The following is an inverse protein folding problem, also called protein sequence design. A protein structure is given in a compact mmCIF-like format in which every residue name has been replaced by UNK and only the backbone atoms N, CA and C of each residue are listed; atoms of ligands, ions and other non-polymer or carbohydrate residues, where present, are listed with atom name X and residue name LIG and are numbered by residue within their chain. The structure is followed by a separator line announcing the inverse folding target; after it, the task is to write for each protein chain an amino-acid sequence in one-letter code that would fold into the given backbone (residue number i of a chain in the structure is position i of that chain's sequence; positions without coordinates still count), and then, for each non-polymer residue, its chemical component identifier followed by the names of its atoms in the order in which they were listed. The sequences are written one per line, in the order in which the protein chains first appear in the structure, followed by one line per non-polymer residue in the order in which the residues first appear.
data_IF_562395322769
#
_entry.id   IF_562395322769
#
_cell.length_a   1.000
_cell.length_b   1.000
_cell.length_c   1.000
_cell.angle_alpha   90.00
_cell.angle_beta   90.00
_cell.angle_gamma   90.00
#
_symmetry.space_group_name_H-M   'P 1'
#
loop_
_entity.id
_entity.type
_entity.pdbx_description
1 polymer ?
#
# COMPACT_ATOMS: atom_id res chain seq x y z
N UNK A 1 -4.27 -15.11 3.40
CA UNK A 1 -4.11 -13.87 4.09
C UNK A 1 -3.97 -13.31 2.60
N UNK A 2 -4.60 -12.60 1.92
CA UNK A 2 -4.13 -11.65 0.64
C UNK A 2 -3.25 -10.47 1.40
N UNK A 3 -1.97 -10.60 1.02
CA UNK A 3 -0.41 -9.17 1.57
C UNK A 3 -1.55 -8.03 0.67
N UNK A 4 -2.60 -7.95 0.88
CA UNK A 4 -2.99 -6.19 -0.22
C UNK A 4 -1.71 -4.98 0.10
N UNK A 5 -1.46 -4.27 -1.16
CA UNK A 5 -0.19 -4.09 -0.96
C UNK A 5 -0.19 -2.68 -2.38
N UNK A 6 -0.85 -1.05 -0.82
CA UNK A 6 -1.26 -0.30 -1.84
C UNK A 6 0.10 0.94 -2.51
N UNK A 7 -0.48 1.65 -3.71
CA UNK A 7 -0.08 2.66 -3.70
C UNK A 7 0.49 3.52 -2.88
N UNK A 8 1.99 4.56 -2.76
CA UNK A 8 2.23 5.47 -1.33
C UNK A 8 2.13 4.49 -0.02
N UNK A 9 1.99 3.04 0.10
CA UNK A 9 1.73 2.07 1.25
C UNK A 9 3.35 2.61 1.52
N UNK A 10 3.69 3.27 3.03
CA UNK A 10 5.06 3.35 3.68
C UNK A 10 5.25 2.37 4.79
N UNK A 11 6.37 1.51 3.99
CA UNK A 11 6.61 0.23 4.87
C UNK A 11 7.73 0.19 5.34
N UNK A 12 8.27 -0.58 6.79
CA UNK A 12 9.12 -0.61 7.26
C UNK A 12 10.14 -1.78 6.72
N UNK A 13 11.14 -1.92 6.59
CA UNK A 13 12.36 -2.90 5.79
C UNK A 13 13.03 -3.90 6.90
N UNK A 14 12.89 -4.80 7.24
CA UNK A 14 13.73 -5.85 7.94
C UNK A 14 15.51 -5.24 7.24
N UNK A 15 15.69 -5.00 6.50
CA UNK A 15 16.84 -4.85 6.22
C UNK A 15 17.05 -3.33 5.86
N UNK A 16 18.09 -2.46 6.57
CA UNK A 16 18.49 -1.18 6.95
C UNK A 16 19.13 -1.10 5.51
N UNK A 17 18.27 0.07 4.95
CA UNK A 17 18.84 1.18 3.70
C UNK A 17 20.55 1.06 3.83
N UNK A 18 21.24 1.09 3.02
CA UNK A 18 22.86 1.87 2.81
C UNK A 18 23.14 2.99 3.89
N UNK A 19 21.66 4.18 3.66
CA UNK A 19 21.75 5.75 3.74
C UNK A 19 21.41 5.47 5.68
N UNK A 20 21.14 4.37 6.21
CA UNK A 20 20.49 4.18 7.29
C UNK A 20 18.92 3.92 8.03
N UNK A 21 18.52 4.51 6.62
CA UNK A 21 16.88 4.73 7.12
C UNK A 21 16.59 3.05 7.02
N UNK A 22 14.97 2.59 7.25
CA UNK A 22 13.99 1.57 6.98
C UNK A 22 13.01 2.06 6.68
N UNK A 23 12.78 2.84 6.19
CA UNK A 23 11.63 3.45 5.85
C UNK A 23 11.62 3.39 4.40
N UNK A 24 10.80 3.00 3.53
CA UNK A 24 10.32 2.93 2.10
C UNK A 24 9.04 3.09 1.67
N UNK A 25 8.48 3.96 0.53
CA UNK A 25 7.32 4.19 0.00
C UNK A 25 7.26 3.80 -1.27
N UNK A 26 6.27 2.85 -1.07
CA UNK A 26 5.72 1.82 -2.07
C UNK A 26 5.32 2.78 -3.59
N UNK A 27 6.10 2.73 -4.48
CA UNK A 27 5.83 3.56 -5.83
C UNK A 27 5.16 3.34 -7.28
N UNK A 28 5.22 1.87 -6.97
CA UNK A 28 5.01 0.79 -8.31
C UNK A 28 4.49 -0.62 -7.47
N UNK A 29 3.14 -1.09 -8.14
CA UNK A 29 2.72 -2.72 -7.62
C UNK A 29 2.84 -3.02 -8.77
N UNK A 30 2.98 -4.50 -8.99
CA UNK A 30 2.79 -5.53 -10.04
C UNK A 30 3.56 -6.26 -9.78
N UNK A 31 4.24 -7.53 -11.16
CA UNK A 31 5.23 -8.66 -10.21
C UNK A 31 6.29 -8.01 -9.59
N UNK A 32 6.96 -7.01 -9.90
CA UNK A 32 8.04 -6.34 -8.80
C UNK A 32 7.33 -5.06 -8.00
N UNK A 33 7.89 -4.48 -6.88
CA UNK A 33 7.47 -3.84 -6.50
C UNK A 33 8.51 -2.99 -6.07
N UNK A 34 8.38 -1.58 -6.64
CA UNK A 34 9.12 -0.28 -6.73
C UNK A 34 8.78 0.65 -5.31
N UNK A 35 10.04 0.82 -4.51
CA UNK A 35 9.54 1.07 -3.83
C UNK A 35 10.92 2.59 -3.63
N UNK A 36 10.85 3.97 -3.41
CA UNK A 36 11.64 4.79 -2.49
C UNK A 36 11.90 4.93 -1.25
N UNK A 37 13.42 5.15 -1.38
CA UNK A 37 14.00 5.86 0.56
C UNK A 37 13.21 6.60 0.93
N UNK A 38 12.87 7.12 1.86
CA UNK A 38 11.87 8.15 2.67
C UNK A 38 13.40 9.41 2.76
N UNK A 39 14.37 8.53 3.19
CA UNK A 39 15.33 9.52 3.62
C UNK A 39 16.14 10.30 2.60
N UNK A 40 16.64 9.50 1.52
CA UNK A 40 17.64 9.48 0.39
C UNK A 40 17.03 9.80 -0.93
N UNK A 41 15.88 8.90 -1.04
CA UNK A 41 15.32 9.40 -2.29
C UNK A 41 15.18 8.14 -3.28
N UNK A 42 16.56 7.54 -3.04
CA UNK A 42 16.94 6.15 -3.77
C UNK A 42 15.74 5.33 -3.96
N UNK A 43 15.65 5.22 -5.18
CA UNK A 43 14.31 4.10 -6.20
C UNK A 43 15.27 2.47 -5.88
N UNK A 44 14.74 1.15 -5.53
CA UNK A 44 15.09 0.07 -5.64
C UNK A 44 13.44 -0.85 -6.11
N UNK A 45 13.95 -1.86 -6.60
CA UNK A 45 13.21 -2.93 -7.63
C UNK A 45 13.39 -3.93 -6.94
N UNK A 46 11.76 -4.50 -6.27
CA UNK A 46 12.28 -5.88 -5.41
C UNK A 46 11.35 -6.41 -6.49
N UNK A 47 11.37 -7.84 -6.23
CA UNK A 47 10.17 -9.15 -6.55
C UNK A 47 9.35 -8.99 -5.46
N UNK A 48 7.88 -9.20 -5.91
CA UNK A 48 6.93 -9.24 -4.69
C UNK A 48 7.41 -10.68 -3.82
N UNK A 49 7.79 -11.55 -4.13
CA UNK A 49 8.05 -12.64 -2.78
C UNK A 49 8.89 -12.02 -1.98
N UNK A 50 10.24 -11.03 -2.48
CA UNK A 50 11.10 -10.67 -1.93
C UNK A 50 10.38 -9.65 -0.36
N UNK A 51 10.21 -9.18 -1.78
CA UNK A 51 9.21 -7.75 -0.63
C UNK A 51 8.49 -8.19 0.64
N UNK A 52 7.10 -9.33 0.60
CA UNK A 52 6.77 -9.23 1.05
C UNK A 52 7.27 -10.02 2.45
N UNK A 53 8.49 -11.31 1.64
CA UNK A 53 9.39 -11.50 3.08
C UNK A 53 10.29 -10.63 3.85
N UNK A 54 10.95 -9.80 2.93
CA UNK A 54 11.69 -8.44 3.61
C UNK A 54 10.57 -7.69 4.72
N UNK A 55 9.47 -7.08 4.50
CA UNK A 55 8.67 -6.34 4.89
C UNK A 55 8.34 -6.70 6.50
N UNK A 56 8.76 -6.01 7.27
CA UNK A 56 8.64 -6.08 8.91
C UNK A 56 7.23 -5.49 8.96
N UNK A 57 7.25 -4.44 8.45
CA UNK A 57 5.84 -4.31 9.47
C UNK A 57 4.98 -2.68 8.29
N UNK A 58 3.72 -2.65 8.06
CA UNK A 58 3.60 -1.32 7.39
C UNK A 58 2.84 -0.11 8.25
N UNK A 59 3.68 1.26 7.98
CA UNK A 59 3.82 2.24 8.85
C UNK A 59 2.43 2.88 8.73
N UNK A 60 2.32 3.20 7.02
CA UNK A 60 0.69 4.07 6.75
C UNK A 60 0.47 3.51 5.45
N UNK A 61 -1.05 3.05 5.30
CA UNK A 61 -1.44 2.24 4.26
C UNK A 61 -1.69 3.74 3.27
N UNK A 62 -1.80 3.44 2.17
CA UNK A 62 -2.17 4.11 0.60
C UNK A 62 -3.65 4.77 0.75
N UNK A 63 -3.70 5.56 -0.24
CA UNK A 63 -5.44 5.28 -0.47
C UNK A 63 -5.85 4.69 -1.23
N UNK A 64 -6.99 3.70 -0.88
CA UNK A 64 -7.86 3.01 -1.53
C UNK A 64 -7.79 3.39 -3.25
N UNK A 65 -7.54 2.50 -4.01
CA UNK A 65 -7.50 2.63 -5.30
C UNK A 65 -9.04 2.89 -5.85
N UNK A 66 -9.43 4.04 -6.42
CA UNK A 66 -10.35 4.53 -7.56
C UNK A 66 -11.51 3.63 -8.08
N UNK A 67 -10.33 2.94 -8.75
CA UNK A 67 -10.69 1.61 -9.37
C UNK A 67 -11.49 0.31 -8.94
N UNK A 68 -11.12 -0.18 -7.77
CA UNK A 68 -12.59 -0.81 -6.93
C UNK A 68 -13.89 -0.42 -6.50
N UNK A 69 -13.89 0.83 -7.02
CA UNK A 69 -15.09 1.87 -6.89
C UNK A 69 -16.49 1.48 -7.73
N UNK A 70 -15.63 0.66 -9.06
CA UNK A 70 -16.31 0.71 -10.13
C UNK A 70 -17.17 -0.39 -10.28
N UNK A 71 -18.16 -0.94 -8.93
CA UNK A 71 -18.75 -1.70 -9.17
C UNK A 71 -19.40 -2.30 -7.19
N UNK A 72 -18.45 -1.88 -6.73
CA UNK A 72 -19.83 -1.42 -5.29
C UNK A 72 -20.11 -0.53 -4.95
N UNK A 73 -20.56 0.43 -5.28
CA UNK A 73 -20.94 1.78 -4.80
C UNK A 73 -22.18 2.10 -5.49
N UNK A 74 -23.63 1.16 -4.79
CA UNK A 74 -24.46 1.78 -4.49
C UNK A 74 -25.67 0.91 -3.70
N UNK A 75 -25.36 0.97 -2.75
CA UNK A 75 -26.27 0.59 -1.57
C UNK A 75 -26.47 1.66 -0.83
N UNK A 76 -27.85 2.58 -1.53
CA UNK A 76 -28.20 3.75 -0.57
C UNK A 76 -28.67 2.98 0.68
N UNK A 77 -28.36 3.62 1.50
CA UNK A 77 -29.36 3.52 2.98
C UNK A 77 -31.18 4.18 2.30
N UNK A 78 -31.85 3.26 2.74
CA UNK A 78 -32.91 3.37 1.89
C UNK A 78 -33.42 3.50 3.57
N UNK A 79 -33.63 4.93 3.83
CA UNK A 79 -34.38 5.76 5.50
C UNK A 79 -35.77 5.42 5.05
N UNK A 80 -36.69 4.25 5.64
CA UNK A 80 -38.07 4.14 5.69
C UNK A 80 -38.51 5.35 6.67
N UNK A 81 -38.60 6.12 6.11
CA UNK A 81 -39.74 7.41 6.54
C UNK A 81 -41.33 6.63 6.07
N UNK A 82 -42.02 5.98 7.21
CA UNK A 82 -43.58 6.18 7.08
C UNK A 82 -43.97 6.88 7.96
N UNK A 83 -43.84 8.07 7.82
CA UNK A 83 -45.08 8.51 8.56
C UNK A 83 -46.79 8.10 7.90
N UNK A 84 -47.49 6.97 9.03
CA UNK A 84 -48.41 7.29 9.29
C UNK A 84 -48.84 6.26 10.51
#
# INVERSE_FOLDING_TARGET
MTDEIRLDDVVQMKKKHPCGSYEWTVTRIGADIKMRCNTCGRVVMLDRMVFLRRRKKLLKQGPIPADVTLGFAEQEIEGDNSDD
#
